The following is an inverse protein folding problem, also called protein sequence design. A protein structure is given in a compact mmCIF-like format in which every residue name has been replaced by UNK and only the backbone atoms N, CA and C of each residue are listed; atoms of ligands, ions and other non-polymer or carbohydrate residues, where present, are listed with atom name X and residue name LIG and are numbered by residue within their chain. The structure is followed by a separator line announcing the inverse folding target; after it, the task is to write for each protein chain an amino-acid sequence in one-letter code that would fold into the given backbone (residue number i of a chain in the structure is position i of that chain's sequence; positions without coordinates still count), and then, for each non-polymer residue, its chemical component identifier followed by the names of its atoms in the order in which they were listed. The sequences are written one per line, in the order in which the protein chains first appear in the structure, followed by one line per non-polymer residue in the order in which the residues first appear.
data_IF_617117135810
#
_entry.id   IF_617117135810
#
_cell.length_a   1.000
_cell.length_b   1.000
_cell.length_c   1.000
_cell.angle_alpha   90.00
_cell.angle_beta   90.00
_cell.angle_gamma   90.00
#
_symmetry.space_group_name_H-M   'P 1'
#
loop_
_entity.id
_entity.type
_entity.pdbx_description
1 polymer ?
#
# COMPACT_ATOMS: atom_id res chain seq x y z
N UNK A 1 2.11 -3.62 18.90
CA UNK A 1 1.40 -3.91 17.35
C UNK A 1 1.80 -3.64 15.91
N UNK A 2 1.54 -1.86 15.97
CA UNK A 2 2.09 -1.68 14.66
C UNK A 2 3.43 -1.18 14.56
N UNK A 3 4.08 -1.04 15.66
CA UNK A 3 5.80 -1.23 15.72
C UNK A 3 6.44 -2.40 15.21
N UNK A 4 5.74 -3.58 15.31
CA UNK A 4 6.42 -4.68 15.34
C UNK A 4 5.91 -5.07 13.83
N UNK A 5 4.71 -4.70 13.38
CA UNK A 5 4.31 -4.47 12.23
C UNK A 5 5.41 -3.86 10.99
N UNK A 6 5.95 -2.70 11.70
CA UNK A 6 7.18 -1.64 10.67
C UNK A 6 8.29 -2.41 11.13
N UNK A 7 8.72 -3.05 12.14
CA UNK A 7 10.50 -3.73 12.10
C UNK A 7 9.63 -4.93 10.91
N UNK A 8 8.77 -5.63 10.99
CA UNK A 8 8.56 -7.09 9.96
C UNK A 8 9.02 -6.40 8.56
N UNK A 9 8.14 -5.16 8.03
CA UNK A 9 8.18 -5.09 6.84
C UNK A 9 9.47 -4.30 6.52
N UNK A 10 10.21 -3.64 6.92
CA UNK A 10 11.57 -2.95 6.89
C UNK A 10 12.89 -4.31 6.46
N UNK A 11 12.41 -5.32 7.54
CA UNK A 11 13.06 -6.91 7.62
C UNK A 11 13.23 -7.26 6.23
N UNK A 12 11.64 -7.45 5.84
CA UNK A 12 11.21 -8.33 4.61
C UNK A 12 11.72 -7.15 3.37
N UNK A 13 11.61 -6.04 3.22
CA UNK A 13 12.38 -4.81 2.31
C UNK A 13 13.72 -5.17 2.45
N UNK A 14 14.90 -5.22 3.48
CA UNK A 14 15.91 -5.71 3.42
C UNK A 14 16.23 -7.10 2.92
N UNK A 15 15.69 -8.08 3.36
CA UNK A 15 15.92 -9.04 2.82
C UNK A 15 15.77 -9.87 1.51
N UNK A 16 14.34 -8.80 0.84
CA UNK A 16 14.11 -8.57 -0.83
C UNK A 16 15.53 -8.23 -1.64
N UNK A 17 15.92 -6.96 -0.69
CA UNK A 17 16.94 -5.88 -1.70
C UNK A 17 18.01 -6.88 -1.69
N UNK A 18 18.52 -8.10 -0.54
CA UNK A 18 19.87 -8.69 -1.00
C UNK A 18 19.73 -9.89 -1.23
N UNK A 19 18.02 -10.37 -2.06
CA UNK A 19 17.83 -11.53 -2.98
C UNK A 19 17.69 -10.97 -4.22
N UNK A 20 18.39 -9.67 -4.72
CA UNK A 20 18.23 -9.18 -5.82
C UNK A 20 17.20 -8.69 -6.46
N UNK A 21 16.39 -8.78 -5.37
CA UNK A 21 14.29 -8.39 -6.12
C UNK A 21 14.37 -6.70 -5.62
N UNK A 22 14.38 -6.17 -5.95
CA UNK A 22 14.54 -4.37 -6.42
C UNK A 22 13.01 -4.42 -6.51
N UNK A 23 12.03 -4.84 -5.04
CA UNK A 23 10.91 -4.54 -5.52
C UNK A 23 9.94 -3.35 -5.27
N UNK A 24 11.10 -2.10 -4.77
CA UNK A 24 10.90 -0.83 -4.36
C UNK A 24 9.55 -0.68 -3.30
N UNK A 25 9.29 -1.89 -2.67
CA UNK A 25 7.66 -1.68 -2.50
C UNK A 25 8.22 -0.56 -0.82
N UNK A 26 7.64 0.70 -0.65
CA UNK A 26 7.59 0.92 0.17
C UNK A 26 6.85 0.59 1.18
N UNK A 27 7.15 0.75 2.57
CA UNK A 27 6.12 0.92 3.59
C UNK A 27 5.03 0.50 3.64
N UNK A 28 4.74 2.53 2.60
CA UNK A 28 3.52 2.68 2.17
C UNK A 28 3.02 1.75 1.47
N UNK A 29 3.23 1.31 0.19
CA UNK A 29 3.08 0.24 -0.53
C UNK A 29 2.15 -1.34 0.37
N UNK A 30 2.94 -1.46 1.05
CA UNK A 30 2.33 -2.34 2.23
C UNK A 30 1.55 -2.41 2.82
N UNK A 31 0.98 -1.34 3.62
CA UNK A 31 0.07 -0.78 4.40
C UNK A 31 -1.14 -0.33 3.76
N UNK A 32 -0.65 -0.02 2.42
CA UNK A 32 -2.18 0.33 1.43
C UNK A 32 -2.59 -1.20 0.87
N UNK A 33 -1.80 -1.85 0.43
CA UNK A 33 -1.95 -3.40 0.85
C UNK A 33 -2.99 -4.57 1.29
N UNK A 34 -2.68 -4.10 2.76
CA UNK A 34 -2.78 -4.68 3.83
C UNK A 34 -4.21 -4.37 4.28
N UNK A 35 -4.69 -2.66 3.84
CA UNK A 35 -5.64 -2.10 3.79
C UNK A 35 -7.09 -2.45 2.97
N UNK A 36 -6.42 -2.86 1.52
CA UNK A 36 -7.68 -3.18 0.16
C UNK A 36 -7.85 -4.45 0.63
N UNK A 37 -6.44 -5.27 1.35
CA UNK A 37 -6.82 -6.72 1.41
C UNK A 37 -7.78 -7.29 2.44
N UNK A 38 -7.60 -6.65 3.76
CA UNK A 38 -8.35 -6.45 4.78
C UNK A 38 -10.21 -6.05 4.52
N UNK A 39 -10.31 -4.76 3.26
CA UNK A 39 -11.62 -4.20 3.46
C UNK A 39 -11.38 -3.61 1.60
N UNK A 40 -11.84 -4.72 0.78
CA UNK A 40 -11.69 -5.05 -0.85
C UNK A 40 -12.84 -3.63 -1.15
N UNK A 41 -13.35 -2.94 -0.92
CA UNK A 41 -14.53 -2.11 -1.41
C UNK A 41 -14.09 -0.96 -0.42
N UNK A 42 -12.75 -0.80 -0.16
CA UNK A 42 -11.81 0.22 0.75
C UNK A 42 -11.60 1.46 -0.39
N UNK A 43 -12.16 2.91 0.27
CA UNK A 43 -12.11 4.05 -0.70
C UNK A 43 -10.51 5.01 -0.58
N UNK A 44 -10.04 5.42 -1.33
CA UNK A 44 -8.68 6.07 -1.42
C UNK A 44 -8.55 6.80 -0.12
N UNK A 45 -9.39 8.06 -0.18
CA UNK A 45 -9.97 8.99 0.72
C UNK A 45 -9.60 8.16 2.24
N UNK A 46 -10.52 7.27 2.07
CA UNK A 46 -10.10 6.18 3.79
C UNK A 46 -9.05 5.27 4.06
N UNK A 47 -7.97 5.00 2.57
CA UNK A 47 -7.03 4.96 3.04
C UNK A 47 -5.70 5.97 3.39
N UNK A 48 -5.82 7.24 3.05
CA UNK A 48 -4.85 8.12 2.87
C UNK A 48 -5.48 8.74 5.16
N UNK A 49 -6.73 8.49 5.44
CA UNK A 49 -7.11 8.92 6.53
C UNK A 49 -6.38 8.18 7.34
N UNK A 50 -6.66 6.62 7.14
CA UNK A 50 -6.51 5.50 7.79
C UNK A 50 -4.64 5.25 8.10
N UNK A 51 -3.78 5.60 6.74
CA UNK A 51 -2.34 5.64 7.49
C UNK A 51 -1.73 6.79 7.31
N UNK A 52 -2.52 7.88 7.41
CA UNK A 52 -2.14 8.80 7.71
C UNK A 52 -1.07 9.73 6.57
N UNK A 53 -1.44 9.51 5.40
CA UNK A 53 -0.52 9.71 4.14
C UNK A 53 -1.12 10.58 3.65
N UNK A 54 -0.32 11.49 2.99
CA UNK A 54 -0.60 12.36 2.02
C UNK A 54 -1.38 12.28 0.75
N UNK A 55 -2.93 12.82 0.16
CA UNK A 55 -3.42 12.19 -0.46
C UNK A 55 -3.01 11.70 -2.24
N UNK A 56 -1.83 12.62 -2.46
CA UNK A 56 -1.27 12.46 -4.14
C UNK A 56 -0.54 11.22 -3.61
N UNK A 57 0.23 10.93 -2.29
CA UNK A 57 1.00 9.94 -2.11
C UNK A 57 0.84 8.54 -2.21
N UNK A 58 -0.94 8.87 -1.70
CA UNK A 58 -1.49 7.30 -1.58
C UNK A 58 -2.05 7.00 -2.69
N UNK A 59 -2.44 8.34 -3.65
CA UNK A 59 -2.39 8.59 -5.42
C UNK A 59 -2.14 8.00 -6.15
N UNK A 60 -0.38 8.45 -5.86
CA UNK A 60 0.67 7.64 -6.53
C UNK A 60 0.65 5.86 -6.03
N UNK A 61 0.40 5.88 -4.97
CA UNK A 61 0.74 4.02 -4.99
C UNK A 61 -0.54 3.01 -4.96
N UNK A 62 -1.92 3.63 -5.60
CA UNK A 62 -2.26 3.44 -5.62
C UNK A 62 -2.43 2.92 -7.13
N UNK A 63 -1.82 4.02 -7.65
CA UNK A 63 -1.55 3.29 -9.58
C UNK A 63 -0.79 2.95 -9.54
N UNK A 64 0.42 2.76 -9.13
CA UNK A 64 2.05 1.55 -9.05
C UNK A 64 0.88 0.28 -8.65
N UNK A 65 0.20 0.58 -7.85
CA UNK A 65 -0.33 -0.89 -7.37
C UNK A 65 -1.41 -1.47 -8.35
N UNK A 66 -2.14 -1.16 -9.23
CA UNK A 66 -3.11 -1.19 -10.49
C UNK A 66 -2.32 -1.67 -11.91
N UNK A 67 -0.62 -0.99 -12.35
CA UNK A 67 -0.23 -1.01 -13.17
C UNK A 67 0.68 -2.00 -12.91
N UNK A 68 1.10 -2.60 -11.85
CA UNK A 68 1.54 -4.11 -11.73
C UNK A 68 0.41 -5.31 -11.56
N UNK A 69 -1.10 -5.01 -11.72
CA UNK A 69 -2.02 -5.94 -11.74
C UNK A 69 -2.08 -6.46 -10.21
N UNK A 70 -2.10 -5.83 -9.20
CA UNK A 70 -2.01 -5.98 -7.84
C UNK A 70 -4.19 -5.32 -7.45
N UNK A 71 -4.09 -4.34 -7.94
CA UNK A 71 -5.60 -3.75 -7.61
C UNK A 71 -6.52 -4.05 -8.76
N UNK A 72 -7.67 -3.89 -8.94
CA UNK A 72 -8.44 -3.11 -9.55
C UNK A 72 -9.48 -1.87 -9.11
N UNK A 73 -9.31 -0.55 -9.46
CA UNK A 73 -10.00 0.24 -9.12
C UNK A 73 -11.45 0.79 -9.80
N UNK A 74 -12.58 0.69 -8.88
CA UNK A 74 -13.60 1.36 -9.47
C UNK A 74 -13.73 2.58 -9.46
N UNK A 75 -14.91 3.43 -9.87
CA UNK A 75 -15.45 4.63 -9.42
C UNK A 75 -16.21 4.49 -8.76
N UNK A 76 -15.99 4.98 -7.72
CA UNK A 76 -17.26 5.17 -6.50
C UNK A 76 -18.76 5.91 -7.13
N UNK A 77 -19.39 5.07 -7.61
CA UNK A 77 -20.71 5.58 -8.15
C UNK A 77 -21.54 6.85 -6.97
N UNK A 78 -20.95 7.00 -5.88
CA UNK A 78 -21.38 8.38 -4.82
C UNK A 78 -20.53 9.27 -4.76
N UNK A 79 -19.47 9.35 -5.62
CA UNK A 79 -18.94 11.02 -5.65
C UNK A 79 -18.81 11.46 -6.84
#
# INVERSE_FOLDING_TARGET
MLEQLFYLVRTAEKILRVEGMDLRLSPLFFRTVAMILKNPEVTADFISKAIVADKALVARTLTELEERGLIDRRRNPLD
#
